data_IF_586672671573
#
_entry.id   IF_586672671573
#
_cell.length_a   1.000
_cell.length_b   1.000
_cell.length_c   1.000
_cell.angle_alpha   90.00
_cell.angle_beta   90.00
_cell.angle_gamma   90.00
#
_symmetry.space_group_name_H-M   'P 1'
#
loop_
_entity.id
_entity.type
_entity.pdbx_description
1 polymer ?
#
# COMPACT_ATOMS: atom_id res chain seq x y z
N UNK A 1 -27.70 -25.49 -15.62
CA UNK A 1 -27.62 -25.18 -14.17
C UNK A 1 -26.56 -25.55 -13.68
N UNK A 2 -26.59 -27.30 -13.21
CA UNK A 2 -25.57 -27.73 -12.70
C UNK A 2 -23.92 -27.51 -13.32
N UNK A 3 -23.38 -27.38 -13.87
CA UNK A 3 -22.26 -27.34 -14.24
C UNK A 3 -21.16 -25.83 -13.95
N UNK A 4 -22.20 -24.85 -13.59
CA UNK A 4 -22.03 -23.48 -13.26
C UNK A 4 -21.45 -23.62 -11.57
N UNK A 5 -22.40 -24.66 -10.77
CA UNK A 5 -21.99 -24.33 -9.85
C UNK A 5 -20.61 -24.37 -8.89
N UNK A 6 -19.63 -25.33 -9.83
CA UNK A 6 -18.07 -25.42 -9.57
C UNK A 6 -17.17 -23.82 -9.89
N UNK A 7 -17.39 -23.46 -10.98
CA UNK A 7 -16.79 -21.94 -11.09
C UNK A 7 -18.35 -21.23 -10.73
N UNK A 8 -18.90 -20.69 -9.79
CA UNK A 8 -19.44 -20.15 -9.53
C UNK A 8 -19.14 -19.97 -7.97
N UNK A 9 -18.37 -21.11 -7.42
CA UNK A 9 -17.65 -21.45 -6.43
C UNK A 9 -16.67 -20.89 -5.97
N UNK A 10 -15.36 -21.04 -7.61
CA UNK A 10 -14.34 -20.72 -7.14
C UNK A 10 -14.58 -19.35 -7.51
N UNK A 11 -15.16 -18.37 -8.59
CA UNK A 11 -14.96 -16.97 -8.34
C UNK A 11 -15.74 -16.45 -7.02
N UNK A 12 -16.26 -17.07 -6.00
CA UNK A 12 -17.10 -16.60 -4.55
C UNK A 12 -15.83 -16.97 -4.19
N UNK A 13 -15.09 -17.87 -3.79
CA UNK A 13 -13.82 -17.81 -3.16
C UNK A 13 -12.22 -16.81 -3.04
N UNK A 14 -12.81 -16.54 -4.94
CA UNK A 14 -11.59 -15.38 -5.79
C UNK A 14 -12.33 -14.47 -5.02
N UNK A 15 -13.54 -13.28 -4.47
CA UNK A 15 -13.44 -12.27 -4.26
C UNK A 15 -13.03 -12.11 -2.62
N UNK A 16 -11.66 -13.14 -1.86
CA UNK A 16 -11.03 -12.32 -1.22
C UNK A 16 -10.99 -10.55 -1.24
N UNK A 17 -11.50 -10.20 -0.49
CA UNK A 17 -11.21 -8.82 -0.14
C UNK A 17 -9.85 -8.82 -0.81
N UNK A 18 -9.05 -8.01 -1.65
CA UNK A 18 -7.52 -7.28 -1.90
C UNK A 18 -7.79 -6.40 -0.79
N UNK A 19 -6.64 -6.98 0.43
CA UNK A 19 -6.25 -5.85 1.32
C UNK A 19 -5.49 -5.06 0.97
N UNK A 20 -6.40 -3.76 0.23
CA UNK A 20 -5.65 -2.48 -0.52
C UNK A 20 -5.35 -1.67 0.47
N UNK A 21 -4.55 -1.03 1.03
CA UNK A 21 -4.07 -0.12 1.80
C UNK A 21 -4.76 1.22 1.57
N UNK A 22 -5.90 1.64 2.68
CA UNK A 22 -6.64 2.42 2.55
C UNK A 22 -5.80 3.97 1.92
N UNK A 23 -6.08 4.63 0.96
CA UNK A 23 -5.62 5.83 0.16
C UNK A 23 -6.34 6.78 1.42
N UNK A 24 -5.44 7.46 2.02
CA UNK A 24 -5.60 8.80 3.28
C UNK A 24 -5.21 9.96 2.21
N UNK A 25 -4.65 10.45 0.86
CA UNK A 25 -4.95 11.47 0.65
C UNK A 25 -2.98 11.87 -0.21
N UNK A 26 -3.38 13.07 -0.71
CA UNK A 26 -1.92 13.40 -1.70
C UNK A 26 -1.59 14.39 -1.12
N UNK A 27 -0.60 14.89 -0.87
CA UNK A 27 0.07 16.25 0.10
C UNK A 27 1.41 16.21 -0.96
N UNK A 28 0.96 17.70 -2.10
CA UNK A 28 2.14 17.54 -2.94
C UNK A 28 2.68 16.39 -3.47
N UNK A 29 4.11 16.16 -3.15
CA UNK A 29 4.37 14.80 -3.85
C UNK A 29 4.61 13.33 -3.12
N UNK A 30 3.75 13.33 -2.65
CA UNK A 30 3.51 12.97 -1.43
C UNK A 30 2.00 11.93 -1.76
N UNK A 31 2.34 10.42 -1.65
CA UNK A 31 0.85 9.94 -1.32
C UNK A 31 0.99 9.18 0.10
N UNK A 32 -0.22 9.41 0.74
CA UNK A 32 -0.07 9.08 2.41
C UNK A 32 -1.22 8.00 1.75
N UNK A 33 -1.21 6.53 3.05
CA UNK A 33 -1.47 5.34 3.46
C UNK A 33 -1.75 5.07 4.56
N UNK A 34 -2.64 4.15 5.02
CA UNK A 34 -2.59 3.42 6.26
C UNK A 34 -3.20 1.78 5.62
N UNK A 35 -2.16 1.17 6.80
CA UNK A 35 -1.93 -0.23 6.54
C UNK A 35 -2.73 -1.02 7.70
N UNK A 36 -3.49 -1.85 7.32
CA UNK A 36 -5.00 -2.35 8.36
C UNK A 36 -3.92 -3.88 8.63
N UNK A 37 -3.43 -4.44 8.04
CA UNK A 37 -3.10 -5.68 8.38
C UNK A 37 -1.32 -5.26 8.95
N UNK A 38 -0.82 -4.48 9.00
CA UNK A 38 0.25 -3.88 10.13
C UNK A 38 -0.22 -2.57 10.50
N UNK A 39 -0.55 -2.34 11.33
CA UNK A 39 -1.22 -1.24 11.58
C UNK A 39 -0.56 0.24 12.11
N UNK A 40 -0.05 1.12 10.59
CA UNK A 40 0.41 2.06 10.21
C UNK A 40 0.01 3.01 9.46
N UNK A 41 0.07 4.05 9.52
CA UNK A 41 0.40 5.08 8.78
C UNK A 41 1.72 5.16 7.76
N UNK A 42 1.31 5.40 6.91
CA UNK A 42 3.10 5.77 6.07
C UNK A 42 2.62 6.68 4.71
N UNK A 43 4.00 7.59 4.80
CA UNK A 43 3.55 8.14 3.24
C UNK A 43 4.75 8.26 2.27
N UNK A 44 4.44 7.98 0.71
CA UNK A 44 5.59 7.69 -0.22
C UNK A 44 5.87 8.83 -1.04
N UNK A 45 6.78 8.96 -2.01
CA UNK A 45 7.29 10.06 -2.68
C UNK A 45 7.75 9.77 -4.06
N UNK A 46 7.55 9.80 -5.21
CA UNK A 46 8.35 9.59 -6.50
C UNK A 46 9.27 10.85 -6.51
N UNK A 47 10.86 10.64 -6.67
CA UNK A 47 12.09 11.31 -6.73
C UNK A 47 11.92 11.95 -8.06
N UNK A 48 12.48 13.14 -7.61
CA UNK A 48 12.89 14.63 -9.13
C UNK A 48 14.12 14.10 -9.52
N UNK A 49 13.66 13.66 -11.05
CA UNK A 49 14.43 13.79 -11.80
C UNK A 49 15.27 12.71 -13.06
N UNK A 50 15.78 12.74 -14.18
CA UNK A 50 15.75 12.04 -15.23
C UNK A 50 16.10 10.43 -14.73
N UNK A 51 15.49 9.74 -14.87
CA UNK A 51 15.29 8.27 -14.64
C UNK A 51 16.25 7.47 -15.66
N UNK A 52 17.13 7.16 -15.16
CA UNK A 52 18.38 6.31 -15.66
C UNK A 52 18.04 4.83 -15.68
N UNK A 53 17.72 4.09 -16.56
CA UNK A 53 17.87 2.66 -16.80
C UNK A 53 17.93 1.48 -15.81
N UNK A 54 19.39 2.30 -14.84
CA UNK A 54 19.88 1.11 -13.97
C UNK A 54 19.66 1.45 -12.47
N UNK A 55 18.56 2.76 -12.31
CA UNK A 55 18.61 3.30 -10.85
C UNK A 55 17.13 3.72 -10.64
N UNK A 56 16.81 3.30 -9.05
CA UNK A 56 15.16 3.21 -8.34
C UNK A 56 15.20 4.18 -7.06
N UNK A 57 14.86 5.29 -6.82
CA UNK A 57 14.92 6.30 -5.79
C UNK A 57 13.58 6.30 -5.00
N UNK A 58 13.28 6.47 -3.97
CA UNK A 58 12.10 6.55 -2.75
C UNK A 58 12.21 7.34 -2.02
N UNK A 59 10.55 7.06 -1.07
CA UNK A 59 10.94 8.10 -0.07
C UNK A 59 9.89 7.18 0.69
N UNK A 60 9.84 7.17 2.14
CA UNK A 60 8.87 6.99 3.10
C UNK A 60 8.95 8.30 4.34
N UNK A 61 7.59 7.91 4.95
CA UNK A 61 7.64 8.18 6.77
C UNK A 61 6.69 7.81 7.08
N UNK A 62 6.67 7.02 8.38
CA UNK A 62 5.56 6.12 8.78
C UNK A 62 5.47 6.46 10.12
N UNK A 63 4.13 6.29 11.05
CA UNK A 63 3.80 6.34 12.03
C UNK A 63 3.07 5.03 12.73
N UNK A 64 2.94 4.82 14.31
CA UNK A 64 2.99 3.65 14.42
C UNK A 64 1.88 3.27 15.68
N UNK A 65 0.69 4.28 15.67
CA UNK A 65 0.03 4.49 16.92
C UNK A 65 -0.59 3.26 17.75
N UNK A 66 -0.80 2.53 17.46
CA UNK A 66 -1.09 1.19 18.07
C UNK A 66 0.49 0.66 19.01
N UNK A 67 1.44 1.11 18.32
CA UNK A 67 2.69 -0.12 18.93
C UNK A 67 3.47 0.67 20.08
N UNK A 68 3.23 2.44 20.21
CA UNK A 68 4.14 3.74 20.91
C UNK A 68 5.12 3.69 20.23
N UNK A 69 5.61 2.90 18.74
CA UNK A 69 6.76 3.17 18.18
C UNK A 69 7.15 5.04 17.44
N UNK A 70 7.49 5.84 18.24
CA UNK A 70 7.84 6.92 17.69
C UNK A 70 8.55 6.97 16.31
N UNK A 71 8.16 7.06 15.15
CA UNK A 71 9.03 7.81 13.96
C UNK A 71 9.46 6.53 13.11
N UNK A 72 9.03 6.37 12.00
CA UNK A 72 10.07 5.56 11.08
C UNK A 72 9.71 7.00 9.61
N UNK A 73 10.86 6.89 8.88
CA UNK A 73 11.34 7.87 7.51
C UNK A 73 12.09 6.69 6.78
N UNK A 74 11.58 6.47 5.26
CA UNK A 74 12.18 6.10 4.27
C UNK A 74 12.76 6.51 3.47
N UNK A 75 14.22 5.71 2.94
CA UNK A 75 15.30 6.32 2.43
C UNK A 75 15.48 4.80 1.20
N UNK A 76 16.97 4.75 0.99
CA UNK A 76 17.56 5.56 0.05
C UNK A 76 17.93 4.25 -1.29
#
# INVERSE_FOLDING_TARGET
>A
MRAYAPFALIVALAAAPLAARDSLGVYAEWGAFRDSETPRCYAIARPEGEVRRDWEPFASVSYWPRRRVSGQVHFR
#
